data_IF_513135832584
#
_entry.id   IF_513135832584
#
_cell.length_a   1.000
_cell.length_b   1.000
_cell.length_c   1.000
_cell.angle_alpha   90.00
_cell.angle_beta   90.00
_cell.angle_gamma   90.00
#
_symmetry.space_group_name_H-M   'P 1'
#
loop_
_entity.id
_entity.type
_entity.pdbx_description
1 polymer ?
#
# COMPACT_ATOMS: atom_id res chain seq x y z
N UNK A 1 -68.62 23.87 -24.03
CA UNK A 1 -68.10 22.33 -23.01
C UNK A 1 -67.28 22.97 -21.78
N UNK A 2 -68.16 23.22 -21.00
CA UNK A 2 -67.87 23.69 -19.51
C UNK A 2 -67.28 22.50 -18.20
N UNK A 3 -66.46 22.87 -17.92
CA UNK A 3 -65.75 21.92 -16.61
C UNK A 3 -66.25 22.46 -15.12
N UNK A 4 -67.20 22.55 -14.71
CA UNK A 4 -67.50 22.75 -13.01
C UNK A 4 -66.43 22.46 -12.44
N UNK A 5 -65.93 23.31 -11.51
CA UNK A 5 -64.88 22.79 -9.89
C UNK A 5 -65.66 23.13 -9.48
N UNK A 6 -65.21 21.84 -8.28
CA UNK A 6 -65.94 21.24 -7.39
C UNK A 6 -65.50 21.78 -6.26
N UNK A 7 -66.74 22.45 -5.49
CA UNK A 7 -65.79 23.16 -3.88
C UNK A 7 -65.89 22.54 -2.75
N UNK A 8 -65.68 21.44 -2.81
CA UNK A 8 -65.75 20.53 -1.67
C UNK A 8 -63.88 20.23 -1.04
N UNK A 9 -63.03 20.51 -1.71
CA UNK A 9 -62.07 20.09 -1.06
C UNK A 9 -61.44 21.73 -0.20
N UNK A 10 -61.73 22.06 0.68
CA UNK A 10 -61.73 23.05 1.38
C UNK A 10 -61.51 23.00 2.68
N UNK A 11 -61.63 21.62 3.22
CA UNK A 11 -62.13 21.55 4.74
C UNK A 11 -61.59 20.64 5.00
N UNK A 12 -60.18 20.55 5.04
CA UNK A 12 -59.29 19.64 5.71
C UNK A 12 -57.69 20.63 6.07
N UNK A 13 -57.92 21.91 6.63
CA UNK A 13 -57.09 22.31 7.60
C UNK A 13 -57.06 21.77 9.03
N UNK A 14 -56.12 22.11 9.53
CA UNK A 14 -56.05 21.67 10.89
C UNK A 14 -56.07 20.46 11.39
N UNK A 15 -54.91 19.35 11.68
CA UNK A 15 -53.91 18.44 12.50
C UNK A 15 -52.82 18.53 12.01
N UNK A 16 -51.86 18.97 13.59
CA UNK A 16 -50.82 18.46 13.91
C UNK A 16 -49.43 19.11 13.24
N UNK A 17 -48.88 19.92 14.06
CA UNK A 17 -47.40 19.81 13.96
C UNK A 17 -46.79 18.84 14.72
N UNK A 18 -45.59 18.15 13.96
CA UNK A 18 -43.83 17.43 14.57
C UNK A 18 -43.78 17.02 13.78
N UNK A 19 -43.09 17.73 13.04
CA UNK A 19 -41.74 16.96 12.50
C UNK A 19 -40.79 16.51 13.89
N UNK A 20 -40.79 15.10 14.21
CA UNK A 20 -40.02 14.40 14.86
C UNK A 20 -38.94 13.93 13.99
N UNK A 21 -37.89 14.68 13.60
CA UNK A 21 -36.40 14.38 13.26
C UNK A 21 -36.24 12.62 13.92
N UNK A 22 -36.19 11.87 13.10
CA UNK A 22 -35.68 10.50 13.92
C UNK A 22 -33.80 10.43 13.75
N UNK A 23 -33.71 10.85 14.67
CA UNK A 23 -31.93 11.10 14.83
C UNK A 23 -32.27 9.25 15.23
N UNK A 24 -31.50 8.41 13.98
CA UNK A 24 -31.43 6.94 13.85
C UNK A 24 -30.11 6.89 15.42
N UNK A 25 -29.99 6.16 16.01
CA UNK A 25 -29.27 5.23 16.89
C UNK A 25 -27.36 6.46 17.16
N UNK A 26 -27.36 6.79 17.98
CA UNK A 26 -26.20 7.34 18.41
C UNK A 26 -25.51 5.80 18.53
N UNK A 27 -24.78 5.14 17.35
CA UNK A 27 -23.67 4.05 18.11
C UNK A 27 -22.92 4.83 18.55
N UNK A 28 -22.95 4.34 19.89
CA UNK A 28 -21.96 4.75 20.51
C UNK A 28 -20.47 3.73 20.05
N UNK A 29 -19.90 4.22 19.12
CA UNK A 29 -18.77 3.10 18.98
C UNK A 29 -17.73 2.82 20.07
N UNK A 30 -18.28 1.58 20.83
CA UNK A 30 -17.28 0.80 21.61
C UNK A 30 -15.60 1.18 21.19
N UNK A 31 -15.13 2.33 21.33
CA UNK A 31 -13.55 2.65 21.08
C UNK A 31 -13.32 1.34 22.44
N UNK A 32 -13.12 0.36 21.85
CA UNK A 32 -12.09 -0.38 22.41
C UNK A 32 -10.63 0.44 21.81
N UNK A 33 -9.82 0.06 22.01
CA UNK A 33 -8.63 0.86 21.30
C UNK A 33 -8.23 -0.57 20.78
N UNK A 34 -8.43 -0.45 19.16
CA UNK A 34 -7.92 -1.80 18.11
C UNK A 34 -6.23 -1.24 18.24
N UNK A 35 -5.68 -2.52 18.36
CA UNK A 35 -4.16 -2.84 18.20
C UNK A 35 -3.77 -1.75 17.20
N UNK A 36 -2.79 -1.28 17.09
CA UNK A 36 -2.66 -0.01 16.07
C UNK A 36 -1.68 -1.12 15.37
N UNK A 37 -1.30 -0.93 14.03
CA UNK A 37 -0.77 -1.71 13.54
C UNK A 37 0.59 -1.45 13.76
N UNK A 38 1.77 -2.07 13.45
CA UNK A 38 2.90 -1.17 13.36
C UNK A 38 3.20 -0.88 11.82
N UNK A 39 3.50 0.42 11.39
CA UNK A 39 4.65 0.37 10.23
C UNK A 39 5.53 0.21 10.43
N UNK A 40 6.12 -0.42 9.32
CA UNK A 40 7.42 -0.86 9.09
C UNK A 40 8.24 0.20 8.75
N UNK A 41 9.36 0.73 8.88
CA UNK A 41 9.79 1.63 8.05
C UNK A 41 10.10 1.04 6.43
N UNK A 42 10.80 -0.19 6.65
CA UNK A 42 11.18 -0.02 5.10
C UNK A 42 12.67 -1.23 5.17
N UNK A 43 13.17 -2.28 4.19
CA UNK A 43 14.29 -2.74 4.72
C UNK A 43 14.91 -2.87 3.22
N UNK A 44 16.07 -3.52 3.10
CA UNK A 44 16.52 -4.16 1.44
C UNK A 44 16.58 -2.28 0.58
N UNK A 45 16.91 -1.37 1.39
CA UNK A 45 16.86 -0.49 0.35
C UNK A 45 15.70 0.38 0.24
N UNK A 46 14.18 -0.29 0.23
CA UNK A 46 12.86 0.39 0.45
C UNK A 46 12.84 1.28 1.39
N UNK A 47 12.15 2.45 1.59
CA UNK A 47 11.58 3.33 2.43
C UNK A 47 9.60 3.20 2.29
N UNK A 48 9.51 3.27 3.70
CA UNK A 48 8.16 3.51 3.65
C UNK A 48 7.52 4.54 2.80
N UNK A 49 6.72 4.83 1.54
CA UNK A 49 6.20 5.77 0.94
C UNK A 49 5.14 6.27 1.97
N UNK A 50 4.19 5.25 2.02
CA UNK A 50 2.50 6.13 3.14
C UNK A 50 1.50 4.64 2.47
N UNK A 51 0.46 4.84 2.86
CA UNK A 51 -0.84 4.18 2.76
C UNK A 51 -1.46 4.90 1.16
N UNK A 52 -1.86 3.94 0.50
CA UNK A 52 -2.31 4.06 -0.66
C UNK A 52 -3.68 3.94 -1.10
N UNK A 53 -4.58 4.32 -2.14
CA UNK A 53 -5.51 3.77 -2.29
C UNK A 53 -5.36 2.94 -3.72
N UNK A 54 -5.78 1.88 -3.50
CA UNK A 54 -6.05 0.72 -4.82
C UNK A 54 -7.04 1.48 -6.12
N UNK A 55 -6.10 1.37 -7.45
CA UNK A 55 -6.85 1.95 -8.70
C UNK A 55 -7.64 0.95 -9.24
N UNK A 56 -8.84 1.03 -9.34
CA UNK A 56 -9.35 0.53 -10.34
C UNK A 56 -9.78 1.29 -11.62
N UNK A 57 -9.06 1.53 -12.29
CA UNK A 57 -9.93 2.50 -13.78
C UNK A 57 -10.12 1.29 -14.97
N UNK A 58 -10.56 2.11 -15.94
CA UNK A 58 -11.00 1.32 -17.30
C UNK A 58 -9.74 1.02 -17.80
N UNK A 59 -8.65 1.15 -17.80
CA UNK A 59 -7.06 0.61 -18.06
C UNK A 59 -6.84 -1.23 -17.20
N UNK A 60 -7.32 -1.17 -16.06
CA UNK A 60 -7.09 -1.81 -14.81
C UNK A 60 -5.84 -1.66 -14.49
N UNK A 61 -5.37 -0.48 -14.53
CA UNK A 61 -4.35 0.29 -13.79
C UNK A 61 -4.10 -0.58 -12.39
N UNK A 62 -3.32 -0.98 -11.50
CA UNK A 62 -3.34 -0.59 -10.32
C UNK A 62 -2.11 0.25 -9.74
N UNK A 63 -2.31 0.18 -8.37
CA UNK A 63 -1.61 1.22 -7.68
C UNK A 63 -0.22 1.25 -8.01
N UNK A 64 0.36 0.27 -7.47
CA UNK A 64 1.69 -0.28 -7.82
C UNK A 64 1.33 -1.37 -9.22
N UNK A 65 1.99 -0.79 -9.86
CA UNK A 65 1.98 -1.93 -11.55
C UNK A 65 2.92 -1.34 -12.35
N UNK A 66 2.94 -2.54 -13.78
CA UNK A 66 3.94 -2.80 -14.62
C UNK A 66 5.05 -3.96 -14.11
N UNK A 67 4.44 -4.95 -13.07
CA UNK A 67 5.66 -5.77 -12.44
C UNK A 67 4.98 -6.89 -12.40
N UNK A 68 5.52 -7.72 -11.05
CA UNK A 68 4.81 -8.80 -10.79
C UNK A 68 3.99 -8.92 -9.69
N UNK A 69 2.89 -9.73 -9.68
CA UNK A 69 2.30 -9.84 -8.48
C UNK A 69 2.46 -11.27 -7.46
N UNK A 70 2.72 -11.51 -6.44
CA UNK A 70 2.81 -12.68 -5.67
C UNK A 70 1.46 -12.69 -4.55
N UNK A 71 1.13 -13.86 -4.32
CA UNK A 71 0.11 -13.98 -2.80
C UNK A 71 0.89 -15.18 -2.15
N UNK A 72 1.16 -14.90 -0.64
CA UNK A 72 1.21 -15.94 0.02
C UNK A 72 0.61 -15.86 1.59
N UNK A 73 0.83 -17.19 2.11
CA UNK A 73 -0.55 -17.27 3.31
C UNK A 73 0.43 -17.10 4.34
N UNK A 74 1.66 -16.91 4.05
CA UNK A 74 2.91 -15.98 4.99
C UNK A 74 3.50 -14.90 5.01
N UNK A 75 2.97 -14.01 3.74
CA UNK A 75 3.39 -12.85 3.36
C UNK A 75 3.60 -11.72 4.94
N UNK A 76 4.94 -11.54 4.52
CA UNK A 76 5.52 -9.99 5.38
C UNK A 76 6.01 -9.18 4.69
N UNK A 77 5.69 -8.32 5.13
CA UNK A 77 6.57 -6.64 4.82
C UNK A 77 8.37 -6.89 4.24
N UNK A 78 9.14 -7.80 5.15
CA UNK A 78 10.08 -7.97 4.65
C UNK A 78 10.02 -9.00 3.12
N UNK A 79 9.41 -9.91 3.13
CA UNK A 79 9.37 -11.12 2.33
C UNK A 79 8.91 -10.24 0.85
N UNK A 80 7.86 -9.36 0.40
CA UNK A 80 7.39 -8.36 -0.24
C UNK A 80 8.81 -7.55 -0.79
N UNK A 81 9.23 -7.10 0.07
CA UNK A 81 10.36 -6.12 -0.72
C UNK A 81 11.34 -6.86 -0.60
N UNK A 82 11.79 -7.89 -0.32
CA UNK A 82 12.82 -9.09 -1.08
C UNK A 82 12.24 -9.34 -2.24
N UNK A 83 10.68 -10.16 -2.52
CA UNK A 83 10.51 -9.92 -3.80
C UNK A 83 10.68 -9.38 -4.99
N UNK A 84 10.04 -7.61 -4.55
CA UNK A 84 10.59 -6.32 -5.61
C UNK A 84 11.91 -6.42 -5.36
N UNK A 85 12.95 -6.63 -4.80
CA UNK A 85 14.29 -6.43 -4.63
C UNK A 85 15.14 -7.41 -5.51
N UNK A 86 14.13 -8.19 -5.38
CA UNK A 86 15.22 -9.47 -5.98
C UNK A 86 14.96 -9.57 -7.68
N UNK A 87 13.90 -8.87 -7.61
CA UNK A 87 13.11 -8.55 -9.64
C UNK A 87 13.31 -6.62 -10.31
N UNK A 88 14.41 -6.54 -8.97
CA UNK A 88 14.47 -5.06 -9.54
C UNK A 88 13.85 -3.72 -9.58
N UNK A 89 12.64 -3.84 -8.58
CA UNK A 89 11.36 -3.23 -9.41
C UNK A 89 11.51 -1.81 -8.12
N UNK A 90 11.04 -0.83 -8.44
CA UNK A 90 11.15 0.48 -7.82
C UNK A 90 10.32 0.82 -6.35
N UNK A 91 9.11 0.23 -6.45
CA UNK A 91 7.71 -0.02 -5.99
C UNK A 91 7.83 -1.30 -5.61
N UNK A 92 7.46 -1.64 -4.17
CA UNK A 92 6.64 -2.79 -3.51
C UNK A 92 5.24 -1.89 -2.50
N UNK A 93 4.24 -3.10 -3.05
CA UNK A 93 3.09 -2.27 -2.40
C UNK A 93 2.54 -3.93 -1.98
N UNK A 94 1.87 -4.13 -0.68
CA UNK A 94 1.02 -4.11 0.08
C UNK A 94 -0.22 -4.58 -0.06
N UNK A 95 -0.88 -5.64 -0.38
CA UNK A 95 -2.69 -5.21 0.09
C UNK A 95 -3.06 -6.80 0.31
N UNK A 96 -4.39 -6.42 0.79
CA UNK A 96 -4.97 -7.41 1.51
C UNK A 96 -4.52 -8.85 2.04
N UNK A 97 -3.64 -8.08 3.56
CA UNK A 97 -2.92 -9.07 4.26
C UNK A 97 -2.15 -10.22 3.35
N UNK A 98 -1.97 -10.66 2.11
CA UNK A 98 -1.13 -11.67 1.74
C UNK A 98 -1.00 -11.43 0.39
N UNK A 99 -1.12 -10.35 -0.37
CA UNK A 99 -1.01 -9.93 -1.77
C UNK A 99 0.66 -8.76 -1.56
N UNK A 100 1.10 -9.04 -2.04
CA UNK A 100 2.73 -8.25 -2.76
C UNK A 100 2.68 -7.98 -4.49
N UNK A 101 2.89 -6.67 -4.53
CA UNK A 101 2.90 -5.98 -5.66
C UNK A 101 4.05 -5.38 -6.10
N UNK A 102 4.84 -6.12 -7.44
CA UNK A 102 5.97 -5.41 -7.65
C UNK A 102 6.09 -4.47 -9.04
N UNK A 103 6.39 -3.21 -8.92
CA UNK A 103 6.44 -2.09 -10.20
C UNK A 103 7.62 -1.48 -10.06
N UNK A 104 8.17 -1.00 -11.30
CA UNK A 104 8.13 0.17 -11.60
C UNK A 104 7.77 1.47 -11.62
N UNK A 105 6.15 1.49 -11.37
CA UNK A 105 5.59 2.73 -11.47
C UNK A 105 4.58 2.39 -10.33
N UNK A 106 4.12 3.54 -9.64
CA UNK A 106 3.05 4.21 -8.69
C UNK A 106 2.16 4.90 -9.34
N UNK A 107 0.82 4.60 -9.57
CA UNK A 107 0.10 4.87 -10.33
C UNK A 107 -0.14 6.58 -10.07
N UNK A 108 -0.22 7.85 -10.75
CA UNK A 108 -1.01 9.27 -10.44
C UNK A 108 -2.14 8.87 -9.98
N UNK A 109 -2.99 8.06 -9.98
CA UNK A 109 -4.39 8.15 -9.82
C UNK A 109 -4.58 7.40 -8.05
N UNK A 110 -3.35 7.04 -7.47
CA UNK A 110 -3.28 6.52 -7.04
C UNK A 110 -3.10 7.91 -5.46
N UNK A 111 -3.94 8.20 -4.94
CA UNK A 111 -3.52 8.96 -3.60
C UNK A 111 -3.05 8.48 -2.65
N UNK A 112 -2.41 9.34 -1.66
CA UNK A 112 -2.18 9.06 0.02
C UNK A 112 -3.24 9.20 0.59
N UNK A 113 -3.46 7.91 1.28
CA UNK A 113 -4.46 8.12 3.06
C UNK A 113 -3.51 8.08 4.25
N UNK A 114 -4.34 8.12 4.78
CA UNK A 114 -4.20 8.24 6.25
C UNK A 114 -3.73 6.87 6.48
N UNK A 115 -2.55 6.66 7.59
CA UNK A 115 -1.59 5.33 7.37
C UNK A 115 -2.50 4.54 8.56
N UNK A 116 -3.47 4.86 9.10
CA UNK A 116 -4.63 4.15 9.27
C UNK A 116 -5.46 3.45 8.65
N UNK A 117 -5.83 3.85 7.26
CA UNK A 117 -6.23 2.99 6.62
C UNK A 117 -6.11 2.03 5.41
N UNK A 118 -5.19 1.59 6.13
CA UNK A 118 -3.42 0.44 5.89
C UNK A 118 -3.93 -0.67 6.87
N UNK A 119 -4.88 -0.87 7.62
CA UNK A 119 -5.33 -1.46 9.00
C UNK A 119 -5.16 -3.00 8.83
N UNK A 120 -4.91 -3.29 7.88
CA UNK A 120 -4.70 -5.22 7.54
C UNK A 120 -3.36 -5.87 8.33
N UNK A 121 -2.94 -6.37 8.97
CA UNK A 121 -1.93 -7.49 9.15
C UNK A 121 -1.77 -8.18 8.78
N UNK A 122 0.01 -8.47 8.29
CA UNK A 122 0.59 -9.25 7.48
C UNK A 122 0.06 -10.74 7.74
N UNK A 123 0.36 -11.77 6.68
CA UNK A 123 -0.34 -12.90 6.89
C UNK A 123 0.62 -13.85 7.89
N UNK A 124 2.00 -13.51 7.74
CA UNK A 124 3.04 -14.09 8.23
C UNK A 124 3.17 -12.85 9.31
N UNK A 125 2.62 -11.74 9.26
CA UNK A 125 2.78 -11.40 10.84
C UNK A 125 2.08 -10.17 11.30
N UNK A 126 1.26 -10.35 11.92
CA UNK A 126 -0.21 -9.70 11.93
C UNK A 126 0.30 -8.59 12.76
N UNK A 127 1.17 -8.07 13.56
CA UNK A 127 1.27 -6.89 14.06
C UNK A 127 2.05 -6.05 13.07
N UNK A 128 2.33 -6.23 11.99
CA UNK A 128 2.93 -5.33 10.95
C UNK A 128 1.40 -4.82 9.56
N UNK A 129 1.18 -3.76 9.39
CA UNK A 129 0.42 -3.21 8.51
C UNK A 129 0.82 -4.03 7.09
N UNK A 130 -0.09 -4.37 6.77
CA UNK A 130 -0.13 -5.07 4.86
C UNK A 130 -1.31 -4.80 4.58
N UNK A 131 -1.67 -3.70 4.11
CA UNK A 131 -2.39 -2.49 3.28
C UNK A 131 -4.16 -2.83 3.82
N UNK A 132 -4.89 -3.20 3.15
CA UNK A 132 -6.55 -3.58 3.64
C UNK A 132 -7.02 -3.54 2.14
N UNK A 133 -8.60 -3.66 2.54
CA UNK A 133 -9.52 -3.85 1.16
C UNK A 133 -9.30 -2.42 0.25
N UNK A 134 -8.64 -2.75 -1.07
CA UNK A 134 -8.37 -1.55 -2.32
C UNK A 134 -7.50 -0.32 -1.40
N UNK A 135 -6.35 -0.78 -0.32
CA UNK A 135 -5.24 0.01 0.20
C UNK A 135 -4.02 -0.90 0.20
N UNK A 136 -3.09 0.04 -0.42
CA UNK A 136 -2.10 -0.66 -0.96
C UNK A 136 -1.03 0.27 0.46
N UNK A 137 -0.04 -0.55 1.35
CA UNK A 137 0.94 0.27 2.27
C UNK A 137 1.92 -0.21 0.99
N UNK A 138 2.50 0.73 0.34
CA UNK A 138 3.51 1.56 -0.84
C UNK A 138 4.94 2.07 -0.01
N UNK A 139 6.04 1.22 -0.31
CA UNK A 139 7.41 1.24 0.04
C UNK A 139 7.86 1.32 -1.38
N UNK A 140 9.27 2.09 -1.42
CA UNK A 140 9.55 2.84 -2.39
C UNK A 140 11.74 2.45 -2.38
N UNK A 141 11.94 2.14 -3.02
CA UNK A 141 13.68 1.59 -3.04
C UNK A 141 14.00 3.17 -3.32
N UNK A 142 14.69 3.41 -2.08
CA UNK A 142 15.38 4.61 -1.68
C UNK A 142 16.39 5.16 -3.04
N UNK A 143 16.62 6.29 -3.84
CA UNK A 143 17.87 6.32 -4.43
C UNK A 143 18.92 5.80 -3.18
N UNK A 144 19.51 5.00 -3.40
CA UNK A 144 20.79 4.48 -2.66
C UNK A 144 21.73 5.28 -3.32
N UNK A 145 22.00 6.77 -2.87
CA UNK A 145 22.71 7.70 -3.71
C UNK A 145 24.20 7.02 -4.25
N UNK A 146 23.87 6.84 -5.74
CA UNK A 146 24.54 5.95 -6.46
C UNK A 146 25.89 5.00 -5.61
N UNK A 147 26.08 4.57 -4.95
CA UNK A 147 27.16 3.68 -5.07
C UNK A 147 26.74 2.92 -6.29
N UNK A 148 27.05 3.26 -7.28
CA UNK A 148 28.33 2.83 -7.61
C UNK A 148 28.79 1.97 -7.49
N UNK A 149 29.01 0.65 -7.29
CA UNK A 149 30.52 0.14 -7.22
C UNK A 149 31.59 0.58 -7.55
N UNK A 150 31.77 2.06 -6.40
CA UNK A 150 33.33 2.17 -6.48
C UNK A 150 34.23 0.96 -6.30
N UNK A 151 34.50 0.14 -6.42
CA UNK A 151 35.60 -0.84 -6.29
C UNK A 151 36.59 0.10 -5.53
N UNK A 152 36.33 0.02 -4.26
CA UNK A 152 37.70 1.04 -3.67
C UNK A 152 39.07 0.46 -4.06
N UNK A 153 39.42 1.87 -3.96
CA UNK A 153 41.18 1.49 -4.86
C UNK A 153 41.74 0.10 -4.02
N UNK A 154 41.56 0.11 -2.53
CA UNK A 154 41.78 -1.23 -1.81
C UNK A 154 41.36 -2.80 -2.23
N UNK A 155 40.50 -2.74 -2.91
CA UNK A 155 39.87 -3.97 -3.71
C UNK A 155 40.60 -4.00 -4.86
N UNK A 156 40.66 -3.16 -5.62
CA UNK A 156 41.53 -3.10 -7.07
C UNK A 156 42.87 -3.92 -6.82
N UNK A 157 43.32 -3.43 -5.61
CA UNK A 157 44.60 -3.82 -5.02
C UNK A 157 44.60 -5.54 -4.65
N UNK A 158 43.84 -5.68 -3.76
CA UNK A 158 43.72 -7.14 -3.18
C UNK A 158 43.46 -7.81 -3.94
N UNK A 159 42.46 -7.36 -5.62
CA UNK A 159 41.69 -8.79 -6.68
C UNK A 159 43.44 -8.75 -7.25
N UNK A 160 44.46 -7.56 -7.44
CA UNK A 160 45.52 -7.52 -9.07
C UNK A 160 46.82 -8.06 -7.58
N UNK A 161 46.59 -8.69 -6.74
CA UNK A 161 48.04 -9.24 -5.59
C UNK A 161 47.38 -10.65 -5.55
N UNK A 162 45.91 -10.87 -5.80
CA UNK A 162 45.63 -12.39 -5.95
C UNK A 162 45.74 -13.05 -6.86
N UNK A 163 46.08 -12.28 -7.96
CA UNK A 163 46.06 -13.18 -9.61
C UNK A 163 47.35 -12.75 -9.85
N UNK A 164 48.32 -11.78 -9.38
CA UNK A 164 49.89 -12.27 -9.21
C UNK A 164 50.24 -13.38 -8.08
N UNK A 165 49.52 -13.47 -7.41
CA UNK A 165 50.13 -14.09 -6.13
C UNK A 165 50.18 -15.80 -6.77
N UNK A 166 48.72 -15.96 -7.11
CA UNK A 166 48.40 -17.31 -8.22
C UNK A 166 49.23 -17.32 -9.80
N UNK A 167 50.06 -16.65 -10.33
CA UNK A 167 50.45 -16.63 -11.39
C UNK A 167 52.08 -17.08 -10.62
N UNK A 168 52.54 -16.71 -9.75
CA UNK A 168 53.54 -17.24 -9.61
C UNK A 168 53.23 -18.70 -8.69
N UNK A 169 52.74 -19.23 -8.16
CA UNK A 169 52.62 -20.29 -7.73
C UNK A 169 52.12 -21.21 -8.74
N UNK A 170 52.18 -20.94 -9.95
CA UNK A 170 51.65 -22.01 -11.19
C UNK A 170 52.78 -21.80 -11.22
N UNK A 171 53.79 -21.25 -11.82
CA UNK A 171 56.09 -21.25 -12.00
C UNK A 171 56.81 -21.59 -11.48
N UNK A 172 56.22 -22.38 -10.03
CA UNK A 172 57.43 -23.49 -9.34
C UNK A 172 56.68 -24.74 -9.54
#
# INVERSE_FOLDING_TARGET
>A
MQFSINTTILISLLLRLAVAQSMGPTTTESTTPQPTLVVSSGLQGYAYLGCYNETLDTTNQRAVYGGNVTTATDMTVQKCLGICNSMGFEYAGLEYTSECYCGPYLSELSQKLADSDCNFGCAGNNSEACGGALRVTVYKLGKSGSANPIMSPSVLVAVIFACLVSWFVTLL
#
